data_IF_603173096407
#
_entry.id   IF_603173096407
#
_cell.length_a   1.000
_cell.length_b   1.000
_cell.length_c   1.000
_cell.angle_alpha   90.00
_cell.angle_beta   90.00
_cell.angle_gamma   90.00
#
_symmetry.space_group_name_H-M   'P 1'
#
loop_
_entity.id
_entity.type
_entity.pdbx_description
1 polymer ?
#
# COMPACT_ATOMS: atom_id res chain seq x y z
N UNK A 1 18.73 -18.34 -11.71
CA UNK A 1 17.96 -17.20 -10.92
C UNK A 1 17.57 -16.69 -10.18
N UNK A 2 17.42 -15.22 -10.20
CA UNK A 2 17.64 -14.66 -9.26
C UNK A 2 17.01 -14.97 -7.88
N UNK A 3 17.45 -14.56 -6.92
CA UNK A 3 17.08 -14.71 -5.30
C UNK A 3 15.50 -13.87 -5.01
N UNK A 4 14.64 -14.35 -4.69
CA UNK A 4 13.30 -13.56 -3.93
C UNK A 4 13.62 -12.90 -2.74
N UNK A 5 14.22 -12.16 -3.13
CA UNK A 5 14.74 -10.57 -2.46
C UNK A 5 13.37 -10.08 -1.45
N UNK A 6 12.49 -9.78 -2.76
CA UNK A 6 10.90 -9.08 -2.16
C UNK A 6 10.64 -10.05 -0.76
N UNK A 7 9.85 -11.13 -0.97
CA UNK A 7 9.50 -12.00 0.35
C UNK A 7 10.28 -12.18 1.69
N UNK A 8 11.66 -12.21 0.91
CA UNK A 8 12.34 -12.84 1.96
C UNK A 8 13.31 -11.94 2.78
N UNK A 9 13.66 -10.54 1.99
CA UNK A 9 14.10 -9.42 2.99
C UNK A 9 13.19 -8.17 2.82
N UNK A 10 12.94 -7.51 1.42
CA UNK A 10 12.45 -6.26 1.33
C UNK A 10 10.89 -6.06 1.73
N UNK A 11 9.83 -7.01 2.20
CA UNK A 11 8.86 -6.41 2.47
C UNK A 11 8.87 -6.70 4.09
N UNK A 12 9.64 -7.90 4.42
CA UNK A 12 9.56 -7.39 6.06
C UNK A 12 10.46 -6.45 6.43
N UNK A 13 11.51 -5.97 5.91
CA UNK A 13 11.82 -3.95 6.29
C UNK A 13 11.14 -3.07 5.99
N UNK A 14 9.94 -3.76 5.05
CA UNK A 14 9.01 -2.61 4.62
C UNK A 14 7.93 -2.76 5.98
N UNK A 15 7.65 -3.55 5.64
CA UNK A 15 6.56 -3.95 6.87
C UNK A 15 7.31 -3.35 8.93
N UNK A 16 8.32 -3.82 9.05
CA UNK A 16 8.71 -3.47 10.22
C UNK A 16 8.91 -1.82 10.47
N UNK A 17 9.28 -0.78 9.22
CA UNK A 17 9.17 0.39 9.17
C UNK A 17 7.97 0.99 9.38
N UNK A 18 6.54 0.27 8.75
CA UNK A 18 5.68 0.82 8.97
C UNK A 18 5.27 0.71 10.56
N UNK A 19 5.33 -0.54 11.01
CA UNK A 19 5.01 -0.95 12.16
C UNK A 19 5.50 -0.17 13.32
N UNK A 20 6.65 0.30 13.09
CA UNK A 20 7.63 1.39 14.16
C UNK A 20 6.81 2.94 13.84
N UNK A 21 6.54 3.22 12.37
CA UNK A 21 6.34 4.31 11.95
C UNK A 21 4.70 5.00 13.10
N UNK A 22 3.69 3.69 12.75
CA UNK A 22 2.51 3.76 13.23
C UNK A 22 2.48 3.68 14.76
N UNK A 23 3.51 3.25 15.69
CA UNK A 23 3.40 3.46 17.06
C UNK A 23 4.30 4.34 17.27
N UNK A 24 5.09 5.07 16.77
CA UNK A 24 5.79 6.20 16.93
C UNK A 24 5.21 7.65 16.55
N UNK A 25 5.01 7.51 14.83
CA UNK A 25 5.02 9.05 14.06
C UNK A 25 6.23 9.64 13.90
N UNK A 26 7.63 8.90 14.10
CA UNK A 26 8.13 9.72 14.30
C UNK A 26 9.48 8.88 13.10
N UNK A 27 10.47 9.72 12.56
CA UNK A 27 11.42 9.14 11.71
C UNK A 27 12.36 7.82 12.62
N UNK A 28 13.04 7.06 11.75
CA UNK A 28 13.35 5.81 12.24
C UNK A 28 14.74 5.73 11.95
N UNK A 29 15.23 5.08 12.61
CA UNK A 29 16.83 4.98 12.20
C UNK A 29 17.07 3.14 11.86
N UNK A 30 17.60 2.92 10.93
CA UNK A 30 17.95 1.63 10.45
C UNK A 30 18.27 0.74 11.92
N UNK A 31 18.61 0.71 12.60
CA UNK A 31 18.78 -0.07 14.05
C UNK A 31 17.64 -0.12 14.61
N UNK A 32 16.78 0.66 14.44
CA UNK A 32 14.99 0.38 15.14
C UNK A 32 14.73 -0.81 14.17
N UNK A 33 14.41 -0.87 13.02
CA UNK A 33 14.10 -1.55 11.90
C UNK A 33 14.92 -3.11 11.98
N UNK A 34 15.89 -2.94 12.01
CA UNK A 34 17.11 -4.33 12.84
C UNK A 34 16.48 -5.41 13.64
N UNK A 35 15.67 -4.60 14.71
CA UNK A 35 15.37 -5.23 16.13
C UNK A 35 13.81 -5.27 15.42
N UNK A 36 13.21 -4.89 15.21
CA UNK A 36 11.71 -5.24 14.45
C UNK A 36 11.04 -6.35 13.79
N UNK A 37 12.40 -6.49 12.56
CA UNK A 37 12.40 -7.46 11.87
C UNK A 37 13.21 -8.83 12.34
N UNK A 38 14.28 -8.19 13.38
CA UNK A 38 15.04 -9.43 13.29
C UNK A 38 16.37 -9.39 12.47
N UNK A 39 16.79 -8.59 11.40
CA UNK A 39 17.86 -8.81 10.09
C UNK A 39 18.58 -8.39 11.21
N UNK A 40 20.17 -8.42 10.42
CA UNK A 40 21.36 -7.89 10.67
C UNK A 40 21.28 -6.39 10.14
N UNK A 41 22.27 -5.44 10.70
CA UNK A 41 22.72 -4.53 9.63
C UNK A 41 22.46 -4.23 8.24
N UNK A 42 23.29 -5.34 7.67
CA UNK A 42 23.92 -5.67 6.41
C UNK A 42 22.64 -5.33 5.50
N UNK A 43 21.96 -6.67 6.19
CA UNK A 43 20.53 -7.03 5.55
C UNK A 43 19.42 -5.61 5.20
N UNK A 44 19.38 -5.21 6.36
CA UNK A 44 18.51 -4.09 6.33
C UNK A 44 18.87 -2.71 5.44
N UNK A 45 20.34 -2.38 5.43
CA UNK A 45 20.80 -1.55 4.50
C UNK A 45 21.08 -2.02 2.92
N UNK A 46 20.68 -3.28 2.50
CA UNK A 46 20.22 -3.66 1.56
C UNK A 46 19.26 -3.12 1.03
N UNK A 47 18.10 -3.91 1.99
CA UNK A 47 16.62 -3.64 1.43
C UNK A 47 16.18 -2.52 1.41
N UNK A 48 16.79 -1.58 2.64
CA UNK A 48 16.66 0.19 2.68
C UNK A 48 16.89 1.14 1.29
N UNK A 49 18.09 0.06 0.85
CA UNK A 49 18.69 0.93 -0.51
C UNK A 49 18.03 0.71 -1.67
N UNK A 50 16.93 -0.99 -1.81
CA UNK A 50 16.29 -1.05 -3.03
C UNK A 50 15.02 -0.51 -2.69
N UNK A 51 14.36 -0.46 -1.27
CA UNK A 51 13.08 0.56 -1.03
C UNK A 51 13.32 1.67 -1.08
N UNK A 52 14.30 2.35 -1.17
CA UNK A 52 14.65 3.94 -1.61
C UNK A 52 14.83 4.30 -3.42
N UNK A 53 14.89 3.07 -3.77
CA UNK A 53 14.44 3.40 -5.54
C UNK A 53 13.20 4.00 -5.79
N UNK A 54 12.06 3.18 -5.01
CA UNK A 54 10.88 3.56 -4.89
C UNK A 54 10.21 4.32 -4.36
N UNK A 55 9.01 5.82 -4.43
CA UNK A 55 8.76 6.50 -2.87
C UNK A 55 8.11 6.05 -1.71
N UNK A 56 8.55 4.99 -1.71
CA UNK A 56 8.10 4.06 0.19
C UNK A 56 7.72 4.57 0.99
N UNK A 57 8.84 5.64 1.18
CA UNK A 57 9.63 6.96 2.05
C UNK A 57 9.27 8.38 1.92
N UNK A 58 9.19 9.23 2.79
CA UNK A 58 8.55 10.51 1.76
C UNK A 58 10.09 11.31 1.69
N UNK A 59 10.93 10.55 2.59
CA UNK A 59 12.42 11.01 2.93
C UNK A 59 13.56 9.82 3.75
N UNK A 60 14.67 9.99 3.01
CA UNK A 60 15.52 9.22 3.24
C UNK A 60 17.04 10.18 3.36
N UNK A 61 17.42 9.83 5.04
CA UNK A 61 18.90 10.28 4.76
C UNK A 61 20.52 9.54 4.43
N UNK A 62 21.28 9.53 3.97
CA UNK A 62 22.30 9.15 3.54
C UNK A 62 23.69 9.55 4.45
N UNK A 63 24.58 8.44 4.65
CA UNK A 63 25.59 8.41 4.78
C UNK A 63 26.90 9.12 4.09
N UNK A 64 27.78 9.36 4.17
CA UNK A 64 29.26 9.07 2.93
C UNK A 64 29.41 7.40 3.16
N UNK A 65 29.52 7.14 1.72
CA UNK A 65 29.32 5.76 1.73
C UNK A 65 28.05 4.83 1.52
N UNK A 66 27.08 5.46 1.54
CA UNK A 66 26.10 4.94 0.85
C UNK A 66 25.23 4.03 1.57
N UNK A 67 25.43 4.32 3.11
CA UNK A 67 24.52 3.65 4.23
C UNK A 67 23.03 5.01 4.54
N UNK A 68 21.96 4.54 4.72
CA UNK A 68 20.75 5.13 4.59
C UNK A 68 20.85 5.11 6.38
N UNK A 69 20.88 6.43 6.90
CA UNK A 69 20.95 6.98 8.33
C UNK A 69 19.62 7.16 9.04
N UNK A 70 18.60 7.72 8.08
CA UNK A 70 17.02 8.18 8.83
C UNK A 70 15.97 7.34 7.83
N UNK A 71 15.14 6.91 8.03
CA UNK A 71 14.05 6.78 7.47
C UNK A 71 12.47 7.21 7.64
N UNK A 72 12.31 8.59 6.84
CA UNK A 72 10.94 9.21 6.93
C UNK A 72 9.97 8.23 7.18
N UNK A 73 8.44 8.96 6.90
CA UNK A 73 7.52 8.61 7.05
C UNK A 73 7.13 7.61 5.82
N UNK A 74 6.64 6.50 6.24
CA UNK A 74 5.98 5.53 5.12
C UNK A 74 4.85 6.19 4.26
N UNK A 75 5.00 6.06 2.86
CA UNK A 75 4.04 6.69 1.96
C UNK A 75 2.42 5.96 1.74
N UNK A 76 1.74 6.55 1.45
CA UNK A 76 0.52 5.50 1.13
C UNK A 76 0.80 4.45 0.37
N UNK A 77 1.71 4.10 -0.55
CA UNK A 77 1.23 3.17 -1.11
C UNK A 77 2.67 1.99 -0.28
N UNK A 78 3.87 2.56 0.49
CA UNK A 78 4.44 1.62 1.65
C UNK A 78 2.93 0.71 2.41
N UNK A 79 2.07 2.26 2.71
CA UNK A 79 0.86 1.52 3.62
C UNK A 79 0.19 0.15 2.96
N UNK A 80 -0.21 0.22 1.65
CA UNK A 80 -0.72 -0.70 0.66
C UNK A 80 -0.24 -1.88 0.76
N UNK A 81 1.14 -1.98 0.27
CA UNK A 81 2.37 -2.93 0.15
C UNK A 81 2.48 -3.60 1.24
N UNK A 82 2.38 -2.97 2.44
CA UNK A 82 2.81 -3.74 3.78
C UNK A 82 1.24 -4.74 3.87
N UNK A 83 0.11 -4.05 3.44
CA UNK A 83 -1.29 -4.85 3.76
C UNK A 83 -1.43 -4.16 4.66
N UNK A 84 -1.26 -2.66 5.37
CA UNK A 84 -2.06 -1.93 6.21
C UNK A 84 -2.88 -1.16 5.80
N UNK A 85 -3.09 -0.31 4.40
CA UNK A 85 -4.06 -0.14 3.81
C UNK A 85 -4.66 -0.75 2.65
N UNK A 86 -5.74 -0.83 2.63
CA UNK A 86 -6.13 -1.63 1.50
C UNK A 86 -6.12 -0.95 0.03
N UNK A 87 -5.91 -1.86 -1.07
CA UNK A 87 -5.70 -2.07 -2.12
C UNK A 87 -6.35 -1.18 -2.96
N UNK A 88 -6.98 -0.66 -4.37
CA UNK A 88 -8.07 -0.08 -5.10
C UNK A 88 -8.43 -0.75 -5.40
N UNK A 89 -7.78 -2.43 -5.83
CA UNK A 89 -8.62 -3.41 -6.35
C UNK A 89 -9.41 -3.99 -5.32
N UNK A 90 -8.79 -4.61 -3.72
CA UNK A 90 -9.47 -4.86 -3.07
C UNK A 90 -10.49 -3.62 -2.58
N UNK A 91 -10.50 -2.83 -2.65
CA UNK A 91 -11.94 -1.60 -2.26
C UNK A 91 -12.78 -2.10 -3.40
N UNK A 92 -12.72 -2.08 -4.66
CA UNK A 92 -13.29 -2.74 -6.06
C UNK A 92 -14.34 -3.97 -5.49
N UNK A 93 -13.21 -5.21 -4.98
CA UNK A 93 -13.57 -6.09 -4.63
C UNK A 93 -15.25 -5.77 -3.71
N UNK A 94 -14.59 -4.92 -2.62
CA UNK A 94 -15.57 -5.12 -1.20
C UNK A 94 -16.59 -4.23 -1.94
N UNK A 95 -16.72 -3.07 -2.92
CA UNK A 95 -17.54 -2.64 -3.27
C UNK A 95 -18.61 -2.99 -4.27
N UNK A 96 -17.80 -4.29 -5.02
CA UNK A 96 -18.94 -5.29 -6.24
C UNK A 96 -19.31 -6.15 -4.86
N UNK A 97 -18.85 -6.69 -3.85
CA UNK A 97 -19.33 -7.43 -2.58
C UNK A 97 -20.76 -6.87 -2.63
N UNK A 98 -20.80 -5.64 -1.95
CA UNK A 98 -21.62 -4.86 -0.90
C UNK A 98 -22.99 -5.02 -2.00
N UNK A 99 -22.63 -4.42 -3.39
CA UNK A 99 -23.93 -4.32 -4.31
C UNK A 99 -24.45 -5.87 -4.71
N UNK A 100 -23.56 -6.57 -4.53
CA UNK A 100 -24.05 -8.27 -4.78
C UNK A 100 -24.96 -8.71 -3.68
N UNK A 101 -24.43 -8.52 -2.49
CA UNK A 101 -24.92 -8.17 -1.38
C UNK A 101 -26.61 -7.98 -1.34
N UNK A 102 -26.82 -6.59 -1.76
CA UNK A 102 -27.66 -6.18 -1.70
C UNK A 102 -29.00 -6.76 -2.65
N UNK A 103 -28.13 -7.18 -4.04
CA UNK A 103 -29.19 -7.87 -5.17
C UNK A 103 -29.27 -9.28 -4.79
N UNK A 104 -28.85 -9.94 -3.51
CA UNK A 104 -29.42 -10.93 -3.29
C UNK A 104 -30.09 -11.01 -2.19
N UNK A 105 -30.19 -9.82 -1.52
CA UNK A 105 -31.20 -9.61 -0.31
C UNK A 105 -32.92 -9.68 -0.73
N UNK A 106 -33.51 -10.75 -0.56
CA UNK A 106 -34.90 -11.10 -0.94
C UNK A 106 -35.92 -10.09 0.12
N UNK A 107 -35.54 -9.35 1.12
CA UNK A 107 -36.07 -8.36 2.08
C UNK A 107 -36.03 -7.06 1.10
N UNK A 108 -35.71 -6.96 0.27
CA UNK A 108 -35.73 -5.41 -0.11
C UNK A 108 -36.41 -5.25 -1.85
N UNK A 109 -36.65 -4.50 -1.94
CA UNK A 109 -37.37 -3.70 -3.12
C UNK A 109 -37.16 -4.70 -4.26
N UNK A 110 -37.71 -5.41 -5.34
CA UNK A 110 -37.23 -5.99 -6.66
C UNK A 110 -36.34 -4.77 -7.70
N UNK A 111 -36.95 -3.66 -7.45
CA UNK A 111 -35.89 -2.62 -8.45
C UNK A 111 -34.77 -2.11 -7.36
N UNK A 112 -34.42 -2.40 -6.55
CA UNK A 112 -33.25 -1.69 -5.92
C UNK A 112 -32.42 -2.86 -5.96
N UNK A 113 -32.49 -4.09 -5.93
CA UNK A 113 -32.10 -5.93 -6.44
C UNK A 113 -31.73 -5.76 -7.53
N UNK A 114 -32.64 -5.28 -8.48
CA UNK A 114 -32.15 -5.20 -10.29
C UNK A 114 -31.25 -4.34 -10.05
N UNK A 115 -31.17 -2.99 -9.58
CA UNK A 115 -30.27 -1.84 -9.71
C UNK A 115 -29.02 -1.87 -9.39
N UNK A 116 -28.75 -2.99 -8.13
CA UNK A 116 -27.81 -3.02 -7.07
C UNK A 116 -26.66 -4.27 -8.22
N UNK A 117 -27.40 -5.15 -8.98
CA UNK A 117 -27.11 -6.39 -10.00
C UNK A 117 -26.55 -5.61 -10.71
N UNK A 118 -26.91 -4.46 -11.57
CA UNK A 118 -26.55 -3.86 -12.89
C UNK A 118 -25.36 -2.92 -12.39
N UNK A 119 -25.52 -2.25 -11.28
CA UNK A 119 -23.97 -1.64 -11.12
C UNK A 119 -23.02 -2.57 -10.82
N UNK A 120 -23.17 -3.49 -9.81
CA UNK A 120 -22.02 -4.75 -9.26
C UNK A 120 -21.45 -5.26 -10.66
N UNK A 121 -22.22 -5.66 -12.18
CA UNK A 121 -21.62 -6.18 -13.23
C UNK A 121 -21.26 -5.01 -14.37
N UNK A 122 -21.44 -3.46 -13.34
CA UNK A 122 -20.97 -2.71 -14.49
C UNK A 122 -19.25 -2.36 -13.59
N UNK A 123 -19.41 -2.02 -12.33
CA UNK A 123 -17.94 -2.71 -11.94
C UNK A 123 -17.08 -3.52 -12.22
N UNK A 124 -17.12 -5.02 -12.58
CA UNK A 124 -16.67 -6.04 -12.85
C UNK A 124 -16.41 -6.16 -14.21
N UNK A 125 -16.75 -5.26 -14.90
CA UNK A 125 -16.99 -5.13 -16.54
C UNK A 125 -15.60 -4.41 -16.92
N UNK A 126 -15.27 -4.94 -18.26
CA UNK A 126 -13.60 -4.26 -18.73
C UNK A 126 -13.48 -2.51 -18.46
N UNK A 127 -14.84 -1.49 -18.45
CA UNK A 127 -14.36 -0.22 -18.39
C UNK A 127 -13.98 0.33 -17.10
N UNK A 128 -14.41 -0.69 -16.20
CA UNK A 128 -13.82 -0.23 -14.86
C UNK A 128 -12.58 -0.50 -14.25
N UNK A 129 -11.42 -0.85 -15.28
CA UNK A 129 -10.27 -1.50 -15.15
C UNK A 129 -9.67 0.06 -15.73
N UNK A 130 -10.03 0.66 -16.52
CA UNK A 130 -9.65 1.92 -16.94
C UNK A 130 -9.70 3.28 -16.36
N UNK A 131 -10.56 3.07 -14.83
CA UNK A 131 -10.80 4.31 -14.20
C UNK A 131 -9.87 4.38 -13.06
N UNK A 132 -9.52 2.88 -12.60
CA UNK A 132 -8.90 2.47 -11.40
C UNK A 132 -6.93 3.45 -11.58
N UNK A 133 -6.67 3.60 -12.66
CA UNK A 133 -5.67 4.32 -12.98
C UNK A 133 -5.74 5.36 -12.65
N UNK A 134 -7.03 6.42 -12.27
CA UNK A 134 -7.24 7.63 -12.11
C UNK A 134 -6.90 7.54 -10.64
N UNK A 135 -8.04 6.74 -10.38
CA UNK A 135 -8.11 6.90 -8.34
C UNK A 135 -6.82 6.67 -7.63
N UNK A 136 -5.57 6.27 -8.51
CA UNK A 136 -4.25 5.60 -7.66
C UNK A 136 -3.88 7.11 -7.70
N UNK A 137 -4.16 8.31 -8.48
CA UNK A 137 -3.40 9.71 -8.53
C UNK A 137 -3.59 10.59 -8.04
N UNK A 138 -5.02 10.39 -7.27
CA UNK A 138 -5.13 11.78 -6.50
C UNK A 138 -4.44 12.16 -5.14
N UNK A 139 -3.41 12.29 -5.04
CA UNK A 139 -2.92 13.28 -3.80
C UNK A 139 -1.73 14.18 -4.86
N UNK A 140 -2.83 15.37 -4.53
CA UNK A 140 -1.87 16.78 -4.85
C UNK A 140 -1.92 17.48 -6.12
N UNK A 141 -2.92 18.06 -6.61
CA UNK A 141 -3.14 19.58 -6.80
C UNK A 141 -4.43 20.06 -6.95
N UNK A 142 -4.74 20.83 -6.17
CA UNK A 142 -5.95 21.96 -5.97
C UNK A 142 -5.34 23.25 -5.51
N UNK A 143 -5.53 24.27 -6.65
CA UNK A 143 -5.49 25.52 -6.40
C UNK A 143 -3.83 25.68 -6.79
N UNK A 144 -3.15 26.40 -7.82
CA UNK A 144 -2.88 27.89 -8.05
C UNK A 144 -2.36 27.91 -9.23
N UNK A 145 -2.94 29.09 -10.48
CA UNK A 145 -2.38 29.66 -11.50
C UNK A 145 -3.84 29.32 -12.47
#
# INVERSE_FOLDING_TARGET
>A
MTEDTWHNRDLPVLRAAVDIYERTGRTMKPRQIEQECGFDAETVQRALRVLNLQPYFEKTSGAFGGGILLVGAPTAEALRVAGQWPTPEGQLERLVAAFEAVAADDTRPEEERSRAAKVGLWLTGALSQVAIGALGGAGGNMMSG
#
